data_IF_133664045396
#
_entry.id   IF_133664045396
#
_cell.length_a   1.000
_cell.length_b   1.000
_cell.length_c   1.000
_cell.angle_alpha   90.00
_cell.angle_beta   90.00
_cell.angle_gamma   90.00
#
_symmetry.space_group_name_H-M   'P 1'
#
loop_
_entity.id
_entity.type
_entity.pdbx_description
1 polymer ?
#
# COMPACT_ATOMS: atom_id res chain seq x y z
N UNK A 1 2.36 6.54 -3.85
CA UNK A 1 2.58 5.25 -4.82
C UNK A 1 3.17 3.97 -4.00
N UNK A 2 2.38 2.87 -3.58
CA UNK A 2 2.66 1.81 -3.06
C UNK A 2 3.03 0.93 -4.09
N UNK A 3 3.94 0.36 -4.19
CA UNK A 3 3.93 -1.22 -4.83
C UNK A 3 4.12 -2.66 -3.70
N UNK A 4 2.86 -2.97 -4.06
CA UNK A 4 2.82 -4.52 -3.16
C UNK A 4 2.71 -5.61 -4.40
N UNK A 5 3.78 -6.48 -4.58
CA UNK A 5 4.03 -7.44 -5.36
C UNK A 5 4.60 -6.57 -6.31
N UNK A 6 3.50 -7.05 -7.93
CA UNK A 6 3.54 -6.90 -9.19
C UNK A 6 2.59 -5.72 -9.36
N UNK A 7 1.76 -5.14 -8.55
CA UNK A 7 0.63 -4.07 -7.96
C UNK A 7 1.26 -2.66 -7.64
N UNK A 8 1.04 -1.62 -8.73
CA UNK A 8 0.93 -0.53 -8.49
C UNK A 8 0.08 0.53 -7.71
N UNK A 9 0.02 0.92 -6.84
CA UNK A 9 -1.55 1.46 -6.25
C UNK A 9 -1.39 2.65 -5.63
N UNK A 10 -2.52 3.46 -5.42
CA UNK A 10 -2.50 4.93 -4.58
C UNK A 10 -2.77 4.48 -3.27
N UNK A 11 -2.08 5.23 -2.58
CA UNK A 11 -2.39 5.40 -1.05
C UNK A 11 -2.11 6.73 -0.06
N UNK A 12 -2.93 7.06 0.96
CA UNK A 12 -3.14 8.08 1.67
C UNK A 12 -2.25 7.74 2.74
N UNK A 13 -1.72 8.17 3.62
CA UNK A 13 -1.01 8.23 4.70
C UNK A 13 -1.99 8.63 5.54
N UNK A 14 -2.28 7.82 6.85
CA UNK A 14 -3.16 8.12 7.50
C UNK A 14 -3.21 8.33 8.95
N UNK A 15 -1.80 7.88 9.61
CA UNK A 15 -1.48 8.10 10.37
C UNK A 15 -0.08 7.68 10.38
N UNK A 16 1.38 8.19 11.28
CA UNK A 16 2.61 7.62 11.10
C UNK A 16 2.92 7.55 12.68
N UNK A 17 3.65 6.60 13.55
CA UNK A 17 4.29 6.05 14.55
C UNK A 17 5.15 5.68 14.25
N UNK A 18 6.19 6.61 14.72
CA UNK A 18 7.60 5.57 15.08
C UNK A 18 8.09 5.02 13.71
N UNK A 19 8.55 3.65 13.48
CA UNK A 19 8.58 3.09 12.26
C UNK A 19 7.35 2.67 11.71
N UNK A 20 6.17 2.59 12.12
CA UNK A 20 5.04 2.29 11.68
C UNK A 20 4.34 3.36 10.93
N UNK A 21 3.85 2.97 9.63
CA UNK A 21 2.40 3.71 9.05
C UNK A 21 1.14 3.42 8.88
N UNK A 22 -0.20 3.80 8.85
CA UNK A 22 -1.25 3.38 8.74
C UNK A 22 -1.28 4.24 7.23
N UNK A 23 -1.44 3.15 6.57
CA UNK A 23 -1.65 3.34 4.89
C UNK A 23 -3.51 3.23 4.67
N UNK A 24 -4.63 4.42 4.24
CA UNK A 24 -5.48 3.64 3.02
C UNK A 24 -5.27 3.67 1.75
N UNK A 25 -5.72 2.25 1.07
CA UNK A 25 -5.51 1.98 -0.54
C UNK A 25 -6.24 2.80 -0.99
N UNK A 26 -6.23 2.93 -2.19
CA UNK A 26 -7.15 3.32 -3.22
C UNK A 26 -8.00 2.59 -4.01
N UNK A 27 -7.47 1.50 -3.99
CA UNK A 27 -8.12 0.10 -4.39
C UNK A 27 -7.55 -0.66 -3.94
N UNK A 28 -8.69 -1.56 -3.66
CA UNK A 28 -8.21 -3.53 -2.80
C UNK A 28 -7.25 -3.63 -3.57
N UNK A 29 -6.27 -4.26 -2.90
CA UNK A 29 -5.01 -4.70 -3.18
C UNK A 29 -5.03 -6.45 -2.48
N UNK A 30 -4.59 -7.53 -3.41
CA UNK A 30 -4.29 -8.76 -2.80
C UNK A 30 -2.93 -9.05 -2.56
N UNK A 31 -2.64 -9.49 -1.08
CA UNK A 31 -1.39 -9.30 -0.47
C UNK A 31 -1.25 -10.18 0.85
N UNK A 32 -0.22 -10.36 1.37
CA UNK A 32 -0.34 -11.32 2.65
C UNK A 32 0.22 -10.41 3.34
N UNK A 33 0.09 -10.78 4.98
CA UNK A 33 0.89 -10.02 6.50
C UNK A 33 2.14 -10.79 5.99
N UNK A 34 3.05 -9.54 6.15
CA UNK A 34 4.72 -9.87 6.73
C UNK A 34 5.42 -9.88 4.64
N UNK A 35 4.65 -9.59 3.80
CA UNK A 35 5.14 -9.21 2.50
C UNK A 35 5.79 -7.71 2.29
N UNK A 36 6.40 -7.69 1.28
CA UNK A 36 7.69 -6.80 1.12
C UNK A 36 6.73 -5.62 0.45
N UNK A 37 6.56 -4.18 1.11
CA UNK A 37 6.06 -3.30 0.01
C UNK A 37 7.54 -2.11 -0.46
N UNK A 38 6.79 -1.48 -1.49
CA UNK A 38 7.82 0.11 -1.73
C UNK A 38 7.01 1.17 -1.53
N UNK A 39 7.73 2.17 -0.92
CA UNK A 39 7.12 3.49 -1.14
C UNK A 39 7.59 4.25 -2.19
N UNK A 40 6.50 5.12 -3.13
CA UNK A 40 7.10 5.91 -3.62
C UNK A 40 6.39 7.11 -3.90
N UNK A 41 7.65 8.27 -3.57
CA UNK A 41 6.43 9.63 -3.44
C UNK A 41 7.36 10.47 -4.92
N UNK A 42 6.00 11.32 -5.30
CA UNK A 42 6.19 12.52 -6.13
C UNK A 42 6.47 13.37 -6.04
N UNK A 43 7.93 13.57 -6.55
CA UNK A 43 8.90 14.60 -6.62
C UNK A 43 9.28 15.47 -7.70
N UNK A 44 9.02 16.78 -7.85
CA UNK A 44 9.79 17.40 -9.48
C UNK A 44 8.91 16.52 -10.76
N UNK A 45 7.37 16.36 -10.34
CA UNK A 45 6.57 15.49 -11.32
C UNK A 45 6.96 13.84 -11.62
N UNK A 46 8.36 13.44 -11.08
CA UNK A 46 8.80 12.20 -10.70
C UNK A 46 8.53 11.19 -9.82
N UNK A 47 8.26 9.78 -10.19
CA UNK A 47 7.85 9.22 -8.86
C UNK A 47 9.30 8.53 -8.49
N UNK A 48 9.98 8.82 -7.05
CA UNK A 48 11.32 8.45 -6.48
C UNK A 48 10.67 7.84 -5.53
N UNK A 49 11.42 6.50 -5.71
CA UNK A 49 11.71 5.74 -4.43
C UNK A 49 12.01 6.27 -3.20
N UNK A 50 11.11 6.38 -2.11
CA UNK A 50 11.99 6.91 -0.90
C UNK A 50 11.61 6.27 0.63
N UNK A 51 11.71 4.46 0.08
CA UNK A 51 11.93 3.96 0.90
C UNK A 51 11.29 2.24 1.25
N UNK A 52 10.88 1.38 2.10
CA UNK A 52 10.39 0.17 1.53
C UNK A 52 9.92 -0.29 3.35
N UNK A 53 9.21 -1.36 3.69
CA UNK A 53 8.43 -1.66 5.01
C UNK A 53 8.51 -3.32 4.85
N UNK A 54 7.63 -3.99 5.79
CA UNK A 54 6.75 -4.98 5.24
C UNK A 54 5.17 -4.80 5.82
N UNK A 55 3.91 -5.25 5.63
CA UNK A 55 2.76 -4.96 6.09
C UNK A 55 2.96 -6.01 7.05
N UNK A 56 2.22 -5.37 8.00
CA UNK A 56 1.93 -5.88 9.36
C UNK A 56 0.68 -6.08 10.05
N UNK A 57 -0.25 -5.51 9.27
CA UNK A 57 -1.61 -5.66 9.80
C UNK A 57 -2.79 -5.19 8.71
N UNK A 58 -3.69 -5.39 8.17
CA UNK A 58 -4.67 -5.06 7.12
C UNK A 58 -5.89 -4.78 7.63
N UNK A 59 -6.86 -4.40 7.13
CA UNK A 59 -8.19 -4.93 6.73
C UNK A 59 -8.92 -5.59 5.69
N UNK A 60 -9.24 -6.59 5.59
CA UNK A 60 -9.47 -7.22 4.33
C UNK A 60 -10.70 -7.15 4.16
N UNK A 61 -11.25 -7.04 2.92
CA UNK A 61 -12.60 -6.78 2.34
C UNK A 61 -12.92 -8.09 1.34
N UNK A 62 -13.95 -8.48 1.69
CA UNK A 62 -14.68 -9.88 0.45
C UNK A 62 -14.71 -9.14 -0.90
N UNK A 63 -13.73 -10.15 -2.26
CA UNK A 63 -14.24 -10.15 -3.54
C UNK A 63 -15.27 -9.96 -3.54
N UNK A 64 -15.95 -8.75 -4.09
CA UNK A 64 -17.37 -8.60 -4.68
C UNK A 64 -17.30 -9.92 -6.08
N UNK A 65 -17.91 -11.00 -6.33
CA UNK A 65 -17.51 -11.56 -7.57
C UNK A 65 -19.03 -11.15 -8.24
N UNK A 66 -19.22 -11.78 -9.61
CA UNK A 66 -20.04 -11.20 -10.58
C UNK A 66 -21.40 -11.98 -10.73
N UNK A 67 -21.37 -12.30 -9.25
CA UNK A 67 -23.16 -12.94 -8.54
C UNK A 67 -23.54 -12.32 -7.69
N UNK A 68 -23.17 -10.77 -7.43
CA UNK A 68 -23.58 -9.86 -7.18
C UNK A 68 -23.88 -8.38 -7.95
#
# INVERSE_FOLDING_TARGET
MVNIGSLSTGGRIVACKSDLAKISLTNPVCTEEGEKIALSRRIDKHWRLIGWGKIKRGVTIQPSGPED
#
